data_IF_489716458906
#
_entry.id   IF_489716458906
#
_cell.length_a   1.000
_cell.length_b   1.000
_cell.length_c   1.000
_cell.angle_alpha   90.00
_cell.angle_beta   90.00
_cell.angle_gamma   90.00
#
_symmetry.space_group_name_H-M   'P 1'
#
loop_
_entity.id
_entity.type
_entity.pdbx_description
1 polymer ?
#
# COMPACT_ATOMS: atom_id res chain seq x y z
N UNK A 1 20.96 20.55 17.46
CA UNK A 1 20.65 21.02 16.26
C UNK A 1 20.26 19.15 15.86
N UNK A 2 19.44 17.92 16.15
CA UNK A 2 19.51 17.31 15.64
C UNK A 2 17.44 17.08 15.94
N UNK A 3 16.96 17.89 16.44
CA UNK A 3 15.42 17.72 16.56
C UNK A 3 15.03 18.91 15.31
N UNK A 4 15.51 19.73 15.17
CA UNK A 4 14.95 20.19 13.56
C UNK A 4 14.87 19.47 12.39
N UNK A 5 16.16 19.01 12.77
CA UNK A 5 16.46 17.78 11.21
C UNK A 5 15.24 16.95 11.27
N UNK A 6 14.86 15.92 12.25
CA UNK A 6 14.52 15.39 12.59
C UNK A 6 12.65 15.90 12.46
N UNK A 7 12.46 16.91 12.44
CA UNK A 7 10.58 17.42 12.59
C UNK A 7 10.60 17.73 10.80
N UNK A 8 11.75 18.37 9.77
CA UNK A 8 11.81 18.38 8.77
C UNK A 8 11.58 17.39 7.90
N UNK A 9 12.09 16.00 8.26
CA UNK A 9 12.48 15.04 7.60
C UNK A 9 10.79 14.25 7.88
N UNK A 10 10.42 14.17 9.22
CA UNK A 10 9.11 13.71 9.10
C UNK A 10 7.97 14.68 8.46
N UNK A 11 7.98 15.73 8.95
CA UNK A 11 7.17 16.90 7.64
C UNK A 11 7.01 16.76 6.06
N UNK A 12 8.47 16.85 5.73
CA UNK A 12 8.63 16.71 4.29
C UNK A 12 8.42 15.22 3.34
N UNK A 13 8.55 14.64 4.91
CA UNK A 13 7.78 12.85 4.23
C UNK A 13 6.27 12.64 4.25
N UNK A 14 5.46 13.49 5.35
CA UNK A 14 4.09 13.74 5.50
C UNK A 14 3.90 14.20 3.84
N UNK A 15 4.12 15.77 3.74
CA UNK A 15 3.80 16.32 2.68
C UNK A 15 4.11 15.46 1.47
N UNK A 16 5.11 14.83 1.20
CA UNK A 16 5.35 14.13 0.27
C UNK A 16 4.40 12.74 -0.16
N UNK A 17 3.54 12.39 1.02
CA UNK A 17 2.82 11.53 1.03
C UNK A 17 1.55 11.73 0.92
N UNK A 18 1.24 13.08 1.27
CA UNK A 18 -0.25 13.86 1.14
C UNK A 18 -0.28 14.42 -0.02
N UNK A 19 0.83 14.64 -0.70
CA UNK A 19 0.89 14.94 -2.85
C UNK A 19 0.92 13.67 -3.24
N UNK A 20 1.69 13.16 -3.02
CA UNK A 20 1.92 11.84 -3.73
C UNK A 20 0.74 10.78 -4.38
N UNK A 21 0.54 10.47 -2.92
CA UNK A 21 -0.89 9.74 -2.68
C UNK A 21 -1.85 9.84 -3.74
N UNK A 22 -2.76 11.15 -3.44
CA UNK A 22 -3.64 11.56 -4.55
C UNK A 22 -3.72 11.61 -6.04
N UNK A 23 -2.00 11.52 -6.46
CA UNK A 23 -1.77 11.80 -7.51
C UNK A 23 -1.26 10.42 -8.10
N UNK A 24 -1.07 9.74 -7.31
CA UNK A 24 -1.00 7.88 -7.49
C UNK A 24 -2.05 7.33 -7.71
N UNK A 25 -3.09 7.66 -6.94
CA UNK A 25 -4.74 7.59 -6.82
C UNK A 25 -5.11 7.81 -8.33
N UNK A 26 -5.09 9.12 -8.95
CA UNK A 26 -5.51 9.56 -10.10
C UNK A 26 -4.65 8.77 -11.32
N UNK A 27 -3.48 8.81 -10.95
CA UNK A 27 -3.03 7.95 -12.51
C UNK A 27 -3.20 6.55 -12.14
N UNK A 28 -3.77 5.74 -11.60
CA UNK A 28 -4.16 4.62 -11.46
C UNK A 28 -5.63 4.34 -11.97
N UNK A 29 -6.27 5.00 -11.71
CA UNK A 29 -7.36 5.17 -11.97
C UNK A 29 -7.56 5.89 -13.64
N UNK A 30 -6.26 6.73 -14.34
CA UNK A 30 -6.16 6.54 -15.88
C UNK A 30 -5.76 5.40 -16.32
N UNK A 31 -4.97 4.79 -16.05
CA UNK A 31 -3.79 3.93 -16.76
C UNK A 31 -4.51 2.31 -16.54
N UNK A 32 -5.67 2.11 -15.09
CA UNK A 32 -6.03 1.03 -15.03
C UNK A 32 -7.83 1.28 -14.48
N UNK A 33 -8.98 1.89 -15.72
CA UNK A 33 -9.84 2.42 -15.23
C UNK A 33 -10.82 1.00 -14.84
N UNK A 34 -10.38 0.11 -15.55
CA UNK A 34 -11.44 -1.28 -15.57
C UNK A 34 -10.99 -2.15 -14.28
N UNK A 35 -9.65 -1.86 -13.27
CA UNK A 35 -9.53 -2.59 -12.57
C UNK A 35 -9.87 -1.81 -10.90
N UNK A 36 -10.02 -0.04 -11.25
CA UNK A 36 -10.49 0.79 -10.30
C UNK A 36 -11.50 0.42 -10.06
N UNK A 37 -12.90 0.24 -11.13
CA UNK A 37 -13.93 0.50 -11.39
C UNK A 37 -14.87 -1.03 -10.92
N UNK A 38 -14.30 -2.26 -11.05
CA UNK A 38 -14.39 -3.27 -10.41
C UNK A 38 -14.11 -3.64 -9.24
N UNK A 39 -13.29 -2.92 -8.94
CA UNK A 39 -13.07 -3.00 -7.45
C UNK A 39 -13.95 -2.08 -6.75
N UNK A 40 -14.73 -0.85 -7.38
CA UNK A 40 -15.44 -0.10 -6.35
C UNK A 40 -16.85 -1.07 -6.24
N UNK A 41 -16.97 -1.26 -7.39
CA UNK A 41 -18.37 -2.16 -7.57
C UNK A 41 -18.40 -3.97 -6.80
N UNK A 42 -17.45 -3.96 -6.16
CA UNK A 42 -16.89 -5.34 -5.69
C UNK A 42 -17.21 -4.80 -4.13
N UNK A 43 -16.58 -3.53 -3.89
CA UNK A 43 -16.50 -3.11 -2.18
C UNK A 43 -18.13 -2.17 -2.35
N UNK A 44 -18.77 -1.62 -3.10
CA UNK A 44 -19.80 -0.95 -2.84
C UNK A 44 -20.87 -2.46 -2.34
N UNK A 45 -20.64 -4.13 -3.03
CA UNK A 45 -21.71 -4.88 -3.13
C UNK A 45 -21.11 -5.24 -1.71
N UNK A 46 -19.89 -5.90 -1.20
CA UNK A 46 -19.90 -5.83 0.31
C UNK A 46 -18.54 -5.57 0.69
N UNK A 47 -18.78 -4.62 1.68
CA UNK A 47 -17.59 -3.58 2.02
C UNK A 47 -17.02 -4.64 3.03
N UNK A 48 -17.86 -5.38 4.46
CA UNK A 48 -17.53 -5.97 5.34
C UNK A 48 -15.92 -7.01 5.18
N UNK A 49 -16.99 -7.88 4.14
CA UNK A 49 -16.15 -9.16 3.40
C UNK A 49 -14.63 -8.69 3.27
N UNK A 50 -14.89 -7.59 2.18
CA UNK A 50 -13.66 -7.27 1.76
C UNK A 50 -12.55 -6.92 2.44
N UNK A 51 -12.98 -6.18 3.43
CA UNK A 51 -12.16 -6.10 4.53
C UNK A 51 -11.56 -7.17 5.37
N UNK A 52 -12.58 -7.87 5.63
CA UNK A 52 -12.10 -9.00 6.60
C UNK A 52 -11.32 -9.75 5.97
N UNK A 53 -11.54 -10.03 4.42
CA UNK A 53 -10.26 -10.62 3.65
C UNK A 53 -8.79 -10.27 3.53
N UNK A 54 -9.02 -8.44 3.50
CA UNK A 54 -7.92 -7.57 3.52
C UNK A 54 -7.28 -8.09 4.74
N UNK A 55 -7.36 -7.94 6.14
CA UNK A 55 -6.71 -7.85 7.15
C UNK A 55 -5.63 -9.30 7.19
N UNK A 56 -6.27 -10.84 7.15
CA UNK A 56 -5.20 -11.40 6.91
C UNK A 56 -4.21 -12.09 5.65
N UNK A 57 -4.83 -11.44 4.99
CA UNK A 57 -3.66 -11.29 3.63
C UNK A 57 -2.84 -10.41 3.93
N UNK A 58 -3.01 -9.25 4.71
CA UNK A 58 -1.76 -7.99 5.26
C UNK A 58 -1.15 -8.60 6.63
N UNK A 59 -1.82 -9.53 7.44
CA UNK A 59 -1.03 -10.07 8.31
C UNK A 59 0.29 -10.54 7.89
N UNK A 60 -0.04 -11.73 6.82
CA UNK A 60 0.69 -12.51 6.32
C UNK A 60 1.80 -12.15 5.46
N UNK A 61 1.82 -10.83 4.65
CA UNK A 61 2.75 -9.90 4.17
C UNK A 61 3.25 -9.62 5.53
N UNK A 62 2.72 -9.02 6.40
CA UNK A 62 4.17 -8.44 7.66
C UNK A 62 4.62 -9.41 7.80
N UNK A 63 3.73 -10.52 7.90
CA UNK A 63 5.16 -11.51 8.89
C UNK A 63 5.94 -12.26 8.51
N UNK A 64 5.68 -12.00 6.95
CA UNK A 64 7.08 -12.75 5.96
C UNK A 64 7.74 -11.67 5.45
N UNK A 65 7.30 -10.03 5.82
CA UNK A 65 8.67 -8.99 5.72
C UNK A 65 9.35 -8.99 6.62
N UNK A 66 8.63 -9.14 8.02
CA UNK A 66 9.18 -9.51 9.03
C UNK A 66 10.37 -10.10 9.17
N UNK A 67 9.66 -11.51 8.83
CA UNK A 67 10.91 -13.12 9.12
C UNK A 67 12.00 -12.98 7.96
N UNK A 68 11.54 -12.32 6.80
CA UNK A 68 12.79 -12.26 5.66
C UNK A 68 13.37 -11.13 6.01
N UNK A 69 13.18 -9.96 6.50
CA UNK A 69 14.28 -9.27 6.59
C UNK A 69 15.09 -9.30 7.52
N UNK A 70 14.93 -10.34 8.98
CA UNK A 70 16.06 -10.53 9.65
C UNK A 70 17.42 -11.55 9.19
N UNK A 71 17.00 -12.29 7.77
CA UNK A 71 18.04 -13.17 7.01
C UNK A 71 19.32 -11.63 6.51
N UNK A 72 20.50 -12.41 7.50
CA UNK A 72 21.54 -11.00 6.92
C UNK A 72 22.08 -10.87 5.38
N UNK A 73 21.85 -11.89 4.38
CA UNK A 73 22.16 -11.97 3.10
C UNK A 73 21.41 -12.96 2.21
N UNK A 74 20.77 -12.93 1.07
CA UNK A 74 20.76 -13.86 0.33
C UNK A 74 19.27 -13.32 -0.57
N UNK A 75 18.64 -14.62 -1.40
CA UNK A 75 18.07 -14.70 -2.30
C UNK A 75 16.39 -14.44 -1.21
N UNK A 76 16.26 -14.85 -0.21
CA UNK A 76 15.42 -14.57 1.12
C UNK A 76 14.68 -13.88 1.31
N UNK A 77 15.98 -12.71 1.67
CA UNK A 77 15.84 -11.35 1.75
C UNK A 77 14.82 -10.64 0.69
N UNK A 78 15.66 -10.73 -0.77
CA UNK A 78 14.78 -10.13 -1.37
C UNK A 78 13.66 -10.25 -2.00
N UNK A 79 12.88 -11.39 -1.29
CA UNK A 79 11.41 -11.65 -1.30
C UNK A 79 11.05 -10.73 -0.49
N UNK A 80 11.62 -10.44 0.87
CA UNK A 80 10.68 -9.49 1.89
C UNK A 80 10.31 -7.91 0.48
N UNK A 81 11.12 -7.52 0.10
CA UNK A 81 11.07 -6.36 -0.60
C UNK A 81 9.99 -6.76 -1.89
N UNK A 82 10.14 -7.38 -2.40
CA UNK A 82 9.02 -8.14 -3.89
C UNK A 82 7.61 -8.17 -3.00
N UNK A 83 7.45 -8.81 -2.01
CA UNK A 83 6.13 -8.69 -1.06
C UNK A 83 5.70 -7.89 -0.25
N UNK A 84 7.02 -6.43 -0.02
CA UNK A 84 6.77 -5.33 -0.19
C UNK A 84 5.87 -4.27 -0.96
N UNK A 85 6.41 -4.59 -2.24
CA UNK A 85 6.00 -3.71 -3.37
C UNK A 85 4.60 -4.45 -3.65
N UNK A 86 4.66 -5.67 -4.02
CA UNK A 86 3.24 -6.73 -4.49
C UNK A 86 1.85 -5.72 -3.40
N UNK A 87 2.53 -5.95 -1.74
CA UNK A 87 1.60 -5.30 -0.96
C UNK A 87 1.16 -4.07 -0.99
N UNK A 88 2.07 -3.06 -1.44
CA UNK A 88 1.63 -1.76 -1.52
C UNK A 88 1.28 -1.10 -2.55
N UNK A 89 1.26 -2.56 -3.86
CA UNK A 89 0.41 -2.17 -4.93
C UNK A 89 -1.15 -2.32 -4.92
N UNK A 90 -0.80 -3.78 -4.19
CA UNK A 90 -2.93 -3.88 -3.43
C UNK A 90 -3.48 -3.20 -3.02
N UNK A 91 -2.51 -2.88 -2.14
CA UNK A 91 -3.31 -1.63 -1.06
C UNK A 91 -3.81 -0.50 -1.60
N UNK A 92 -3.01 -0.22 -2.52
CA UNK A 92 -2.84 1.24 -3.99
C UNK A 92 -4.14 0.87 -4.37
N UNK A 93 -4.38 0.04 -5.43
CA UNK A 93 -5.17 -0.65 -5.97
C UNK A 93 -6.99 -0.44 -5.44
N UNK A 94 -6.92 -1.04 -3.68
CA UNK A 94 -7.56 -1.29 -3.28
C UNK A 94 -8.18 0.77 -2.60
N UNK A 95 -7.73 0.98 -2.43
CA UNK A 95 -7.48 2.87 -1.71
C UNK A 95 -8.42 3.53 -3.46
N UNK A 96 -7.53 3.07 -4.93
CA UNK A 96 -8.16 3.82 -6.19
C UNK A 96 -9.25 3.34 -5.77
N UNK A 97 -10.13 1.92 -5.46
CA UNK A 97 -11.37 1.52 -5.64
C UNK A 97 -12.18 2.28 -4.79
N UNK A 98 -11.65 2.63 -2.94
CA UNK A 98 -12.40 3.04 -2.11
C UNK A 98 -12.72 4.82 -2.80
N UNK A 99 -11.70 5.17 -3.12
CA UNK A 99 -11.57 6.67 -3.66
C UNK A 99 -12.37 6.82 -4.92
N UNK A 100 -13.38 5.91 -5.47
CA UNK A 100 -14.19 5.95 -6.08
C UNK A 100 -15.26 6.09 -5.30
N UNK A 101 -16.06 5.53 -4.64
CA UNK A 101 -17.36 5.24 -3.78
C UNK A 101 -17.81 6.48 -3.35
#
# INVERSE_FOLDING_TARGET
MRTMTDVYIVVFTLAGVLLSLPALLVALNLLLPKVTTNTAARLAKTPGRSFLLGIPVMAAFLIWIAVASQVPFGPVRATAFIAAIIGMGLGTVGAAGIARL
#
